data_IF_638273025876
#
_entry.id   IF_638273025876
#
_cell.length_a   1.000
_cell.length_b   1.000
_cell.length_c   1.000
_cell.angle_alpha   90.00
_cell.angle_beta   90.00
_cell.angle_gamma   90.00
#
_symmetry.space_group_name_H-M   'P 1'
#
loop_
_entity.id
_entity.type
_entity.pdbx_description
1 polymer ?
#
# COMPACT_ATOMS: atom_id res chain seq x y z
N UNK A 1 -12.88 12.84 11.75
CA UNK A 1 -12.84 12.27 10.85
C UNK A 1 -11.80 10.61 11.49
N UNK A 2 -12.37 9.81 10.71
CA UNK A 2 -11.86 8.53 11.18
C UNK A 2 -10.26 7.75 11.19
N UNK A 3 -9.72 7.84 11.13
CA UNK A 3 -8.25 7.27 10.75
C UNK A 3 -8.36 6.26 10.14
N UNK A 4 -7.31 6.33 9.10
CA UNK A 4 -6.71 4.97 8.15
C UNK A 4 -5.82 3.80 9.07
N UNK A 5 -6.29 2.96 9.16
CA UNK A 5 -5.46 1.81 10.03
C UNK A 5 -4.93 0.61 8.95
N UNK A 6 -5.62 0.51 7.53
CA UNK A 6 -5.19 -0.46 7.02
C UNK A 6 -5.11 0.05 5.43
N UNK A 7 -4.12 -0.36 5.05
CA UNK A 7 -4.59 -0.08 3.51
C UNK A 7 -3.34 -0.80 2.48
N UNK A 8 -4.46 -2.12 1.44
CA UNK A 8 -4.01 -2.57 0.64
C UNK A 8 -4.27 -2.06 -0.56
N UNK A 9 -3.23 -2.02 -1.24
CA UNK A 9 -2.93 -1.16 -2.97
C UNK A 9 -2.34 -1.74 -3.85
N UNK A 10 -2.23 -2.03 -4.99
CA UNK A 10 -1.29 -2.64 -6.19
C UNK A 10 -0.52 -0.92 -6.37
N UNK A 11 0.51 -1.19 -6.87
CA UNK A 11 1.41 -0.08 -7.37
C UNK A 11 1.94 -0.52 -8.59
N UNK A 12 1.99 0.15 -9.71
CA UNK A 12 2.45 -0.26 -10.76
C UNK A 12 3.97 0.62 -10.49
N UNK A 13 5.20 0.38 -10.59
CA UNK A 13 6.23 0.55 -10.33
C UNK A 13 7.19 0.71 -11.53
N UNK A 14 8.76 1.22 -11.99
CA UNK A 14 9.61 0.63 -12.62
C UNK A 14 10.51 -0.12 -11.90
N UNK A 15 11.45 -0.88 -12.07
CA UNK A 15 12.70 -1.72 -12.15
C UNK A 15 13.29 -0.63 -10.68
N UNK A 16 13.60 0.60 -11.22
CA UNK A 16 14.45 0.91 -10.06
C UNK A 16 13.34 2.35 -9.79
N UNK A 17 13.49 2.53 -7.84
CA UNK A 17 13.54 2.02 -7.16
C UNK A 17 13.45 0.36 -6.82
N UNK A 18 14.46 -0.19 -6.04
CA UNK A 18 14.08 -1.36 -6.07
C UNK A 18 12.75 -1.58 -4.66
N UNK A 19 12.01 -2.64 -5.17
CA UNK A 19 10.73 -3.15 -3.98
C UNK A 19 11.36 -2.84 -2.57
N UNK A 20 12.06 -3.40 -2.37
CA UNK A 20 12.99 -3.37 -0.54
C UNK A 20 12.90 -1.75 0.00
N UNK A 21 13.23 -0.97 -1.19
CA UNK A 21 13.62 0.20 -0.82
C UNK A 21 12.34 1.12 -1.09
N UNK A 22 11.51 0.60 -1.56
CA UNK A 22 10.20 1.35 -1.67
C UNK A 22 9.64 1.20 -0.51
N UNK A 23 9.48 -0.03 -0.04
CA UNK A 23 8.76 -0.42 1.25
C UNK A 23 9.34 0.10 2.64
N UNK A 24 10.90 0.72 2.64
CA UNK A 24 11.11 1.29 3.41
C UNK A 24 10.56 2.45 3.56
N UNK A 25 10.89 3.24 2.36
CA UNK A 25 10.44 5.11 2.20
C UNK A 25 8.45 4.80 2.07
N UNK A 26 8.20 3.87 2.46
CA UNK A 26 6.38 3.76 2.63
C UNK A 26 6.62 3.24 4.48
N UNK A 27 7.30 2.89 5.28
CA UNK A 27 7.25 2.28 6.12
C UNK A 27 7.61 4.03 7.07
N UNK A 28 8.08 4.82 6.49
CA UNK A 28 8.88 5.88 7.20
C UNK A 28 7.96 6.98 7.38
N UNK A 29 7.29 6.59 6.26
CA UNK A 29 5.41 7.46 5.87
C UNK A 29 5.05 7.94 7.39
N UNK A 30 4.66 8.95 7.23
CA UNK A 30 3.60 9.20 8.52
C UNK A 30 2.30 8.48 9.03
N UNK A 31 2.48 7.85 9.63
CA UNK A 31 0.93 7.15 10.70
C UNK A 31 1.06 5.84 10.29
N UNK A 32 2.27 5.01 9.71
CA UNK A 32 2.69 3.93 9.11
C UNK A 32 3.37 3.36 9.95
N UNK A 33 2.52 2.24 10.83
CA UNK A 33 3.62 0.97 12.01
C UNK A 33 4.36 0.03 10.85
N UNK A 34 3.73 -0.86 10.00
CA UNK A 34 4.21 -1.73 9.12
C UNK A 34 3.94 -1.73 7.72
N UNK A 35 4.87 -2.28 7.02
CA UNK A 35 4.36 -2.64 5.44
C UNK A 35 4.93 -4.13 5.22
N UNK A 36 4.00 -4.90 4.07
CA UNK A 36 4.26 -5.57 3.71
C UNK A 36 4.01 -5.89 2.15
N UNK A 37 5.24 -5.86 1.53
CA UNK A 37 5.15 -5.48 -0.12
C UNK A 37 5.17 -6.97 -1.15
N UNK A 38 4.49 -6.92 -1.71
CA UNK A 38 4.37 -8.58 -2.39
C UNK A 38 4.29 -8.01 -3.69
N UNK A 39 5.71 -8.70 -4.51
CA UNK A 39 5.55 -8.56 -5.89
C UNK A 39 4.50 -9.76 -6.54
N UNK A 40 3.45 -8.79 -7.40
CA UNK A 40 2.72 -9.93 -7.87
C UNK A 40 3.32 -9.74 -9.18
N UNK A 41 4.05 -9.00 -9.91
CA UNK A 41 4.30 -9.52 -11.49
C UNK A 41 5.02 -8.28 -12.10
N UNK A 42 6.05 -8.86 -12.30
CA UNK A 42 7.08 -8.73 -13.20
C UNK A 42 7.30 -8.52 -14.77
N UNK A 43 7.45 -7.39 -15.32
CA UNK A 43 6.99 -7.24 -16.94
C UNK A 43 8.77 -6.58 -17.21
N UNK A 44 8.34 -6.56 -18.27
CA UNK A 44 10.22 -6.03 -19.17
C UNK A 44 10.57 -4.63 -18.36
N UNK A 45 9.06 -3.52 -18.37
CA UNK A 45 9.36 -2.44 -17.84
C UNK A 45 9.22 -2.38 -16.60
N UNK A 46 8.14 -2.57 -16.16
CA UNK A 46 7.20 -2.55 -15.28
C UNK A 46 7.17 -3.53 -14.06
N UNK A 47 7.15 -3.18 -12.66
CA UNK A 47 6.73 -4.42 -11.61
C UNK A 47 5.22 -4.04 -11.22
N UNK A 48 4.52 -5.03 -11.05
CA UNK A 48 3.13 -5.00 -9.78
C UNK A 48 3.53 -5.28 -8.78
N UNK A 49 3.44 -4.46 -7.52
CA UNK A 49 3.68 -4.58 -6.30
C UNK A 49 2.65 -4.36 -5.42
N UNK A 50 2.13 -5.26 -4.52
CA UNK A 50 1.16 -5.27 -3.42
C UNK A 50 1.17 -4.80 -2.25
N UNK A 51 1.15 -3.52 -1.78
CA UNK A 51 1.18 -3.10 -0.68
C UNK A 51 0.19 -3.28 0.29
N UNK A 52 0.54 -3.52 1.72
CA UNK A 52 -0.55 -3.74 2.49
C UNK A 52 0.23 -3.22 3.57
N UNK A 53 -0.21 -1.52 3.94
CA UNK A 53 0.17 -1.05 5.35
C UNK A 53 -0.44 -1.01 6.43
N UNK A 54 -0.27 -1.05 7.35
CA UNK A 54 -0.54 -0.70 8.52
C UNK A 54 -0.40 0.32 9.43
N UNK A 55 -1.42 0.89 10.57
CA UNK A 55 -0.92 1.86 11.46
C UNK A 55 -1.70 2.58 12.08
N UNK A 56 -2.12 3.81 12.83
CA UNK A 56 -2.76 4.22 14.01
C UNK A 56 -3.66 5.47 12.95
N UNK A 57 -3.03 6.53 12.20
CA UNK A 57 -3.50 6.86 11.53
C UNK A 57 -2.57 7.29 10.05
N UNK A 58 -2.81 6.36 9.40
CA UNK A 58 -1.98 6.52 8.03
C UNK A 58 -2.75 7.72 7.18
N UNK A 59 -1.20 8.46 6.65
CA UNK A 59 -1.53 9.72 5.85
C UNK A 59 -1.72 9.36 4.70
N UNK A 60 -2.54 8.90 3.94
CA UNK A 60 -2.96 8.63 2.77
C UNK A 60 -1.89 9.07 1.72
N UNK A 61 -2.58 10.57 1.39
CA UNK A 61 -1.17 11.40 0.91
C UNK A 61 -0.26 11.37 0.96
N UNK A 62 0.50 11.39 1.87
CA UNK A 62 1.85 10.88 2.27
C UNK A 62 2.10 9.59 1.46
N UNK A 63 1.90 8.21 1.54
CA UNK A 63 2.12 7.46 1.15
C UNK A 63 2.23 6.98 -0.84
N UNK A 64 0.97 8.56 -0.85
CA UNK A 64 0.87 8.55 -2.70
C UNK A 64 2.23 8.96 -2.94
N UNK A 65 2.40 9.98 -2.24
CA UNK A 65 3.38 10.74 -2.46
C UNK A 65 4.74 9.89 -2.50
N UNK A 66 5.29 9.66 -1.91
CA UNK A 66 6.34 8.23 -1.47
C UNK A 66 6.23 7.44 -2.93
N UNK A 67 5.09 7.15 -3.20
CA UNK A 67 4.78 5.79 -4.49
C UNK A 67 5.34 7.16 -6.00
N UNK A 68 4.79 8.22 -5.43
CA UNK A 68 4.73 9.43 -7.08
C UNK A 68 6.28 9.22 -7.14
N UNK A 69 7.06 9.82 -6.62
CA UNK A 69 8.34 10.39 -6.42
C UNK A 69 9.25 9.11 -6.26
N UNK A 70 8.92 7.81 -6.80
CA UNK A 70 9.78 6.66 -6.90
C UNK A 70 9.85 6.24 -7.57
N UNK A 71 8.51 6.92 -8.80
CA UNK A 71 8.50 6.71 -10.28
C UNK A 71 7.10 5.75 -10.37
N UNK A 72 6.41 5.09 -9.78
CA UNK A 72 5.47 4.37 -9.50
C UNK A 72 4.50 5.33 -9.52
N UNK A 73 3.06 4.46 -9.26
CA UNK A 73 2.04 5.16 -9.44
C UNK A 73 0.69 4.08 -8.65
N UNK A 74 -0.25 4.68 -8.15
CA UNK A 74 -1.13 3.37 -7.56
C UNK A 74 -2.27 3.25 -8.10
N UNK A 75 -2.46 2.45 -8.69
CA UNK A 75 -3.10 1.33 -9.90
C UNK A 75 -4.36 0.82 -9.46
N UNK A 76 -4.56 0.64 -7.93
CA UNK A 76 -5.89 0.33 -7.69
C UNK A 76 -5.88 0.17 -5.91
N UNK A 77 -7.20 0.95 -5.43
CA UNK A 77 -6.90 0.51 -3.88
C UNK A 77 -7.79 -1.04 -3.57
N UNK A 78 -7.48 -1.46 -3.33
CA UNK A 78 -8.23 -2.69 -2.86
C UNK A 78 -8.46 -3.37 -1.32
N UNK A 79 -8.33 -2.65 -0.83
CA UNK A 79 -8.76 -2.58 0.75
C UNK A 79 -8.40 -1.12 1.69
N UNK A 80 -9.64 -0.84 2.34
CA UNK A 80 -9.41 0.38 2.99
C UNK A 80 -10.25 0.14 4.51
N UNK A 81 -8.98 -0.15 5.86
CA UNK A 81 -10.26 0.09 6.94
C UNK A 81 -9.79 1.03 7.79
N UNK A 82 -10.61 1.71 8.37
CA UNK A 82 -10.67 2.77 8.92
C UNK A 82 -11.59 2.71 10.06
N UNK A 83 -11.19 3.56 11.34
CA UNK A 83 -11.88 3.82 13.01
C UNK A 83 -11.16 3.16 13.67
N UNK A 84 -11.69 3.03 15.30
CA UNK A 84 -11.08 2.46 15.81
C UNK A 84 -10.75 0.61 16.46
N UNK A 85 -11.81 0.59 15.47
CA UNK A 85 -11.87 -1.03 15.05
C UNK A 85 -11.79 -1.48 13.92
N UNK A 86 -10.83 -2.63 13.64
CA UNK A 86 -10.32 -3.23 12.68
C UNK A 86 -11.18 -4.20 12.05
N UNK A 87 -11.99 -3.90 11.24
CA UNK A 87 -13.04 -4.62 10.60
C UNK A 87 -12.61 -5.96 10.00
N UNK A 88 -12.85 -6.89 10.10
CA UNK A 88 -12.13 -7.79 9.22
C UNK A 88 -12.85 -8.12 7.70
N UNK A 89 -12.45 -7.97 6.79
CA UNK A 89 -13.06 -8.50 5.35
C UNK A 89 -14.01 -10.30 5.86
N UNK A 90 -14.61 -10.10 5.63
CA UNK A 90 -15.53 -11.74 5.52
C UNK A 90 -15.94 -12.68 4.51
N UNK A 91 -15.12 -12.93 3.56
CA UNK A 91 -15.97 -14.00 2.28
C UNK A 91 -17.41 -13.98 2.29
N UNK A 92 -17.96 -14.01 1.47
CA UNK A 92 -19.24 -14.11 1.29
C UNK A 92 -19.36 -15.62 0.57
N UNK A 93 -20.55 -16.56 0.80
CA UNK A 93 -20.08 -17.17 -0.41
C UNK A 93 -20.70 -17.01 -1.76
N UNK A 94 -20.06 -17.60 -2.93
CA UNK A 94 -20.17 -17.47 -4.07
C UNK A 94 -21.30 -18.63 -4.40
N UNK A 95 -22.25 -18.41 -4.99
CA UNK A 95 -23.74 -19.48 -5.80
C UNK A 95 -23.51 -19.85 -7.01
#
# INVERSE_FOLDING_TARGET
MAAIRRLVFDVLKPHEPATIDLAGQVADSEGVSGVNATLLEIDQDVQNVKLTIEGDAIDYEAVEAVVEDSGGSVHSIDQVACGDHLVEDIPTPQD
#
